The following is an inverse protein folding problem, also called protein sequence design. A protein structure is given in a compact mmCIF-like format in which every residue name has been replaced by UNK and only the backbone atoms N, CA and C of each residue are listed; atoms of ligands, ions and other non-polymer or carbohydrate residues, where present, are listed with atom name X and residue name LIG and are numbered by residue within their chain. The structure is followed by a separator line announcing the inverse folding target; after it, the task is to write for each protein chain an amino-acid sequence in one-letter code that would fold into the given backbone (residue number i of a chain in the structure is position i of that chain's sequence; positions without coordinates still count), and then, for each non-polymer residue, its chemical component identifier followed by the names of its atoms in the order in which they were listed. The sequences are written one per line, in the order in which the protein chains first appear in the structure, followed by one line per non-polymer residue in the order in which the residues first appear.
data_IF_973513575174
#
_entry.id   IF_973513575174
#
_cell.length_a   1.000
_cell.length_b   1.000
_cell.length_c   1.000
_cell.angle_alpha   90.00
_cell.angle_beta   90.00
_cell.angle_gamma   90.00
#
_symmetry.space_group_name_H-M   'P 1'
#
loop_
_entity.id
_entity.type
_entity.pdbx_description
1 polymer ?
#
# COMPACT_ATOMS: atom_id res chain seq x y z
N UNK A 1 -25.89 -7.41 19.50
CA UNK A 1 -24.78 -6.74 18.78
C UNK A 1 -24.39 -7.71 17.44
N UNK A 2 -24.52 -7.34 16.18
CA UNK A 2 -23.92 -8.11 14.96
C UNK A 2 -22.35 -8.01 15.54
N UNK A 3 -21.42 -9.06 15.16
CA UNK A 3 -20.01 -8.66 15.63
C UNK A 3 -19.63 -7.88 14.04
N UNK A 4 -18.99 -7.15 13.89
CA UNK A 4 -18.26 -6.17 12.84
C UNK A 4 -17.19 -7.07 11.90
N UNK A 5 -17.25 -7.89 10.61
CA UNK A 5 -16.39 -8.55 10.03
C UNK A 5 -14.92 -7.47 10.13
N UNK A 6 -13.97 -8.10 10.04
CA UNK A 6 -12.67 -7.51 10.31
C UNK A 6 -11.62 -8.45 9.05
N UNK A 7 -10.98 -7.36 8.34
CA UNK A 7 -9.66 -8.05 7.87
C UNK A 7 -8.37 -7.18 8.12
N UNK A 8 -7.37 -7.50 7.92
CA UNK A 8 -6.01 -6.99 7.95
C UNK A 8 -4.82 -7.70 7.29
N UNK A 9 -4.78 -6.50 6.08
CA UNK A 9 -3.57 -6.97 5.00
C UNK A 9 -2.35 -6.40 5.14
N UNK A 10 -1.15 -6.87 5.77
CA UNK A 10 0.00 -6.15 6.09
C UNK A 10 0.94 -7.36 5.52
N UNK A 11 1.94 -6.80 4.76
CA UNK A 11 2.89 -7.82 4.50
C UNK A 11 3.78 -8.28 5.75
N UNK A 12 4.62 -9.61 5.33
CA UNK A 12 5.20 -10.10 6.28
C UNK A 12 6.62 -9.69 6.35
N UNK A 13 6.19 -9.48 8.81
CA UNK A 13 7.75 -8.64 9.19
C UNK A 13 8.87 -9.17 8.58
N UNK A 14 9.27 -10.01 8.01
CA UNK A 14 10.50 -10.49 6.88
C UNK A 14 10.48 -9.60 6.19
N UNK A 15 9.86 -9.29 5.22
CA UNK A 15 9.27 -8.51 3.81
C UNK A 15 9.89 -6.64 4.63
N UNK A 16 9.13 -6.27 5.53
CA UNK A 16 9.13 -5.18 5.83
C UNK A 16 10.47 -5.00 6.61
N UNK A 17 10.99 -5.98 6.96
CA UNK A 17 12.60 -5.95 7.85
C UNK A 17 13.35 -5.68 6.75
N UNK A 18 13.68 -6.52 5.48
CA UNK A 18 13.97 -6.49 4.26
C UNK A 18 14.14 -4.77 3.74
N UNK A 19 12.57 -4.62 3.78
CA UNK A 19 13.12 -2.99 3.18
C UNK A 19 13.75 -2.18 3.83
N UNK A 20 13.69 -2.41 4.89
CA UNK A 20 14.39 -1.42 5.99
C UNK A 20 16.02 -1.28 5.57
N UNK A 21 16.51 -2.36 4.71
CA UNK A 21 17.81 -2.38 4.56
C UNK A 21 18.55 -2.05 2.97
N UNK A 22 17.42 -1.31 2.57
CA UNK A 22 18.04 -0.44 1.42
C UNK A 22 18.01 1.27 1.64
N UNK A 23 19.17 1.41 1.04
CA UNK A 23 20.25 2.52 1.76
C UNK A 23 20.55 2.94 -0.04
N UNK A 24 21.29 4.45 0.48
CA UNK A 24 22.02 5.07 -1.02
C UNK A 24 21.42 5.80 -2.41
N UNK A 25 22.00 5.42 -3.22
CA UNK A 25 21.07 5.81 -4.51
C UNK A 25 20.63 4.55 -4.73
N UNK A 26 19.49 4.58 -5.60
CA UNK A 26 18.05 3.34 -6.05
C UNK A 26 18.02 3.76 -7.48
N UNK A 27 17.91 2.70 -8.23
CA UNK A 27 17.32 2.93 -9.81
C UNK A 27 16.24 2.24 -9.73
N UNK A 28 15.01 2.62 -10.03
CA UNK A 28 13.52 2.22 -9.93
C UNK A 28 13.18 1.68 -11.37
N UNK A 29 13.21 0.31 -11.32
CA UNK A 29 12.47 -0.25 -12.25
C UNK A 29 11.24 -0.42 -12.69
N UNK A 30 9.93 -0.74 -13.29
CA UNK A 30 8.44 -0.76 -13.75
C UNK A 30 8.86 -1.80 -14.46
N UNK A 31 8.22 -3.19 -14.09
CA UNK A 31 7.60 -4.43 -14.83
C UNK A 31 6.12 -4.61 -14.92
N UNK A 32 5.67 -4.85 -16.75
CA UNK A 32 4.48 -4.82 -17.13
C UNK A 32 4.77 -6.08 -17.50
N UNK A 33 3.62 -7.20 -17.37
CA UNK A 33 3.55 -8.72 -18.14
C UNK A 33 2.05 -9.41 -18.08
N UNK A 34 1.68 -9.87 -18.78
CA UNK A 34 0.45 -10.43 -19.04
C UNK A 34 1.01 -11.82 -18.49
N UNK A 35 0.03 -12.40 -17.57
CA UNK A 35 0.46 -13.65 -17.09
C UNK A 35 -0.78 -14.59 -17.57
N UNK A 36 -0.69 -14.85 -19.13
CA UNK A 36 -1.97 -15.96 -19.55
C UNK A 36 -2.55 -16.58 -18.81
N UNK A 37 -2.01 -17.47 -17.40
CA UNK A 37 -3.11 -18.45 -16.96
C UNK A 37 -3.92 -18.34 -16.39
N UNK A 38 -3.67 -16.76 -15.67
CA UNK A 38 -4.52 -16.04 -15.00
C UNK A 38 -5.08 -14.95 -15.32
N UNK A 39 -5.59 -14.47 -16.87
CA UNK A 39 -5.74 -13.28 -17.58
C UNK A 39 -5.61 -12.47 -16.93
N UNK A 40 -4.49 -11.94 -16.26
CA UNK A 40 -4.23 -10.37 -15.63
C UNK A 40 -2.80 -10.30 -16.26
N UNK A 41 -3.11 -8.78 -15.82
CA UNK A 41 -1.43 -8.25 -16.22
C UNK A 41 -0.88 -7.89 -14.56
N UNK A 42 0.27 -7.91 -14.17
CA UNK A 42 1.24 -8.30 -13.11
C UNK A 42 1.93 -6.81 -13.68
N UNK A 43 1.65 -6.26 -12.43
CA UNK A 43 2.36 -4.73 -12.09
C UNK A 43 3.51 -4.42 -10.79
N UNK A 44 4.53 -4.53 -11.17
CA UNK A 44 5.83 -4.71 -10.72
C UNK A 44 7.00 -3.32 -10.43
N UNK A 45 6.93 -2.83 -9.39
CA UNK A 45 8.09 -2.32 -9.49
C UNK A 45 8.98 -2.55 -8.55
N UNK A 46 10.36 -2.24 -9.04
CA UNK A 46 12.04 -2.80 -8.96
C UNK A 46 12.58 -1.63 -8.29
N UNK A 47 13.08 -1.92 -7.01
CA UNK A 47 14.20 -0.82 -6.22
C UNK A 47 15.65 -1.35 -6.17
N UNK A 48 16.45 -1.24 -6.57
CA UNK A 48 17.82 -1.36 -6.58
C UNK A 48 18.66 -0.68 -6.57
N UNK A 49 19.44 -0.73 -5.13
CA UNK A 49 20.25 -0.04 -4.37
C UNK A 49 21.45 -0.24 -4.83
N UNK A 50 22.43 0.58 -4.48
CA UNK A 50 24.09 0.68 -4.99
C UNK A 50 24.51 -0.18 -3.98
N UNK A 51 24.36 -0.37 -2.86
CA UNK A 51 24.25 -1.05 -1.86
C UNK A 51 24.96 -2.57 -2.48
N UNK A 52 23.73 -3.16 -3.20
CA UNK A 52 23.28 -4.13 -3.81
C UNK A 52 22.28 -5.15 -3.12
N UNK A 53 21.19 -4.48 -2.45
CA UNK A 53 19.54 -5.02 -2.04
C UNK A 53 19.13 -4.77 -3.42
N UNK A 54 18.01 -5.45 -3.34
CA UNK A 54 17.04 -4.90 -4.76
C UNK A 54 15.78 -5.03 -3.83
N UNK A 55 15.00 -4.62 -3.86
CA UNK A 55 13.44 -5.09 -3.44
C UNK A 55 11.88 -4.60 -4.48
N UNK A 56 11.26 -5.84 -4.59
CA UNK A 56 10.32 -5.63 -5.51
C UNK A 56 9.21 -5.23 -4.56
N UNK A 57 8.47 -4.49 -4.99
CA UNK A 57 7.14 -4.34 -4.84
C UNK A 57 6.09 -4.52 -5.71
N UNK A 58 4.97 -5.23 -5.67
CA UNK A 58 3.92 -6.21 -6.17
C UNK A 58 2.50 -5.36 -5.95
N UNK A 59 1.12 -5.24 -6.33
CA UNK A 59 0.06 -5.71 -6.05
C UNK A 59 -0.51 -6.77 -6.53
N UNK A 60 -1.54 -7.29 -5.37
CA UNK A 60 -1.98 -8.21 -5.79
C UNK A 60 -3.55 -7.88 -4.97
N UNK A 61 -5.00 -8.89 -5.20
CA UNK A 61 -5.99 -9.00 -4.82
C UNK A 61 -5.97 -10.07 -3.55
N UNK A 62 -6.34 -8.90 -2.28
CA UNK A 62 -6.62 -9.91 -1.18
C UNK A 62 -8.19 -9.97 -0.78
N UNK A 63 -8.83 -11.17 -0.59
CA UNK A 63 -10.30 -10.95 -0.19
C UNK A 63 -11.77 -10.73 -1.21
N UNK A 64 -12.42 -11.33 -1.77
CA UNK A 64 -13.51 -10.98 -2.31
C UNK A 64 -14.47 -9.89 -2.37
N UNK A 65 -14.42 -10.44 -0.50
CA UNK A 65 -15.99 -9.23 0.52
C UNK A 65 -15.55 -7.64 0.11
N UNK A 66 -13.83 -7.00 0.28
CA UNK A 66 -13.94 -5.90 0.47
C UNK A 66 -13.29 -5.43 -1.19
N UNK A 67 -12.97 -6.24 -1.79
CA UNK A 67 -12.12 -6.10 -3.02
C UNK A 67 -10.49 -5.12 -2.21
N UNK A 68 -10.01 -5.44 -1.39
CA UNK A 68 -8.85 -4.57 -0.99
C UNK A 68 -7.97 -5.01 -2.11
N UNK A 69 -6.91 -3.84 -2.88
CA UNK A 69 -5.77 -4.02 -3.31
C UNK A 69 -4.99 -4.00 -2.42
N UNK A 70 -4.13 -5.38 -2.22
CA UNK A 70 -3.09 -5.67 -1.51
C UNK A 70 -1.59 -5.61 -1.98
N UNK A 71 -0.81 -4.69 -1.54
CA UNK A 71 0.52 -4.78 -1.51
C UNK A 71 1.23 -6.15 -1.05
N UNK A 72 1.41 -6.56 -2.68
CA UNK A 72 2.61 -8.15 -2.32
C UNK A 72 3.75 -7.60 -2.07
N UNK A 73 4.88 -7.10 -0.76
CA UNK A 73 6.04 -7.09 -1.06
C UNK A 73 7.12 -8.27 -1.03
N UNK A 74 7.98 -8.40 -1.39
CA UNK A 74 9.24 -9.29 -1.97
C UNK A 74 10.69 -8.97 -2.30
N UNK A 75 10.94 -9.17 -1.28
CA UNK A 75 12.71 -8.43 -1.06
C UNK A 75 13.48 -9.33 -1.64
N UNK A 76 14.92 -9.50 -2.36
CA UNK A 76 15.59 -10.44 -3.30
C UNK A 76 16.67 -9.72 -3.56
N UNK A 77 17.58 -10.82 -3.11
CA UNK A 77 19.09 -10.33 -3.82
C UNK A 77 19.19 -9.79 -4.87
N UNK A 78 19.94 -8.32 -5.24
CA UNK A 78 20.06 -8.13 -6.83
C UNK A 78 20.80 -8.94 -8.13
N UNK A 79 21.62 -9.85 -7.22
CA UNK A 79 21.94 -10.65 -8.61
C UNK A 79 21.33 -11.38 -9.22
N UNK A 80 20.24 -11.72 -9.17
CA UNK A 80 19.13 -12.20 -10.02
C UNK A 80 19.35 -11.45 -11.76
N UNK A 81 20.03 -12.15 -12.78
CA UNK A 81 21.17 -11.78 -14.16
C UNK A 81 19.42 -11.69 -15.07
N UNK A 82 18.87 -12.00 -14.93
CA UNK A 82 17.24 -11.85 -15.28
C UNK A 82 16.06 -10.51 -15.72
N UNK A 83 16.32 -9.51 -14.86
CA UNK A 83 15.27 -8.71 -15.31
C UNK A 83 14.51 -8.51 -16.94
N UNK A 84 14.84 -9.67 -17.27
CA UNK A 84 14.03 -9.36 -18.52
C UNK A 84 12.30 -8.15 -18.37
N UNK A 85 12.39 -7.45 -19.30
CA UNK A 85 10.90 -6.52 -20.23
C UNK A 85 10.83 -5.70 -18.43
N UNK A 86 11.84 -5.48 -17.78
CA UNK A 86 11.82 -3.98 -16.62
C UNK A 86 12.52 -2.90 -17.72
N UNK A 87 11.57 -1.24 -17.85
CA UNK A 87 11.78 -0.36 -17.77
C UNK A 87 12.35 0.53 -16.58
N UNK A 88 13.92 0.98 -16.76
CA UNK A 88 13.70 2.26 -15.80
C UNK A 88 13.41 3.24 -15.85
N UNK A 89 12.35 4.10 -14.84
CA UNK A 89 11.20 4.54 -14.76
C UNK A 89 12.01 5.88 -13.99
N UNK A 90 13.22 5.95 -12.86
CA UNK A 90 13.75 6.81 -12.42
C UNK A 90 15.06 6.62 -11.62
N UNK A 91 15.49 7.35 -10.97
CA UNK A 91 16.89 7.36 -9.61
C UNK A 91 15.92 7.99 -8.67
N UNK A 92 16.63 7.51 -7.69
CA UNK A 92 16.47 8.64 -6.25
C UNK A 92 17.66 8.59 -5.28
N UNK A 93 17.68 9.25 -4.51
CA UNK A 93 18.68 9.05 -3.46
C UNK A 93 18.26 10.28 -1.91
N UNK A 94 19.07 10.08 -1.29
CA UNK A 94 18.99 11.03 -0.10
C UNK A 94 17.61 10.83 0.51
N UNK A 95 17.40 9.17 0.69
CA UNK A 95 16.32 9.06 1.68
C UNK A 95 17.19 8.10 3.21
N UNK A 96 16.51 8.45 4.07
CA UNK A 96 16.71 8.65 5.27
C UNK A 96 15.80 7.31 6.33
N UNK A 97 14.74 7.32 5.96
CA UNK A 97 13.70 6.32 6.26
C UNK A 97 12.76 5.89 5.67
N UNK A 98 12.11 5.45 6.24
CA UNK A 98 10.99 4.78 5.44
C UNK A 98 9.37 4.86 6.17
N UNK A 99 8.37 5.33 5.36
CA UNK A 99 7.05 5.00 5.92
C UNK A 99 6.18 4.30 5.43
N UNK A 100 5.33 3.71 5.91
CA UNK A 100 4.38 2.54 5.24
C UNK A 100 2.98 3.38 5.17
N UNK A 101 2.33 3.61 4.83
CA UNK A 101 0.44 3.89 4.40
C UNK A 101 0.01 3.00 4.26
N UNK A 102 -0.59 3.46 5.40
CA UNK A 102 -1.92 2.58 5.57
C UNK A 102 -3.58 3.12 5.02
N UNK A 103 -4.04 1.92 4.39
CA UNK A 103 -5.81 2.92 4.58
C UNK A 103 -7.05 1.73 5.24
N UNK A 104 -7.58 2.36 5.73
CA UNK A 104 -8.88 1.90 5.74
C UNK A 104 -9.92 1.53 5.14
N UNK A 105 -10.49 0.23 4.67
CA UNK A 105 -11.75 0.17 3.43
C UNK A 105 -12.94 -0.01 4.82
N UNK A 106 -13.44 0.42 4.48
CA UNK A 106 -15.19 -0.10 5.71
C UNK A 106 -16.37 0.18 4.78
N UNK A 107 -17.29 -0.89 4.88
CA UNK A 107 -19.19 -0.43 4.85
C UNK A 107 -19.46 -0.20 6.08
N UNK A 108 -20.71 0.64 5.63
CA UNK A 108 -21.73 0.86 6.78
C UNK A 108 -23.21 0.55 6.31
N UNK A 109 -24.51 0.59 7.03
CA UNK A 109 -25.70 1.00 6.50
C UNK A 109 -25.55 2.65 5.75
N UNK A 110 -26.54 2.65 4.61
CA UNK A 110 -26.65 3.96 3.89
C UNK A 110 -27.58 5.05 5.30
N UNK A 111 -27.32 6.16 5.47
CA UNK A 111 -28.37 6.67 6.39
C UNK A 111 -29.39 7.47 5.25
N UNK A 112 -31.06 7.69 6.01
CA UNK A 112 -32.31 8.00 4.90
C UNK A 112 -31.93 8.97 4.43
N UNK A 113 -32.42 9.10 3.17
CA UNK A 113 -31.58 10.16 1.95
C UNK A 113 -30.12 9.63 1.56
N UNK A 114 -29.48 9.13 1.75
CA UNK A 114 -27.68 9.20 1.22
C UNK A 114 -27.75 8.61 0.00
N UNK A 115 -28.45 7.40 -0.20
CA UNK A 115 -28.53 6.41 -1.65
C UNK A 115 -29.67 6.86 -1.71
N UNK A 116 -30.29 6.25 -3.22
CA UNK A 116 -31.83 6.10 -3.59
C UNK A 116 -32.08 4.85 -3.04
N UNK A 117 -33.20 4.67 -2.35
CA UNK A 117 -33.88 3.63 -2.19
C UNK A 117 -34.38 2.62 -2.84
N UNK A 118 -34.20 2.40 -4.24
CA UNK A 118 -33.49 1.47 -4.73
C UNK A 118 -32.16 0.45 -5.12
N UNK A 119 -31.13 1.43 -4.48
CA UNK A 119 -30.08 0.53 -4.41
C UNK A 119 -30.08 -0.10 -2.95
N UNK A 120 -28.83 -0.91 -2.86
CA UNK A 120 -28.05 -1.25 -1.83
C UNK A 120 -27.96 -0.63 -0.72
N UNK A 121 -28.79 -0.63 0.38
CA UNK A 121 -28.47 0.60 1.81
C UNK A 121 -27.28 0.11 2.09
N UNK A 122 -25.99 0.44 1.42
CA UNK A 122 -24.68 0.00 1.78
C UNK A 122 -23.70 1.48 1.25
N UNK A 123 -23.48 2.01 2.09
CA UNK A 123 -22.21 2.55 1.85
C UNK A 123 -20.28 2.19 1.86
N UNK A 124 -19.63 1.89 0.93
CA UNK A 124 -18.68 2.06 0.82
C UNK A 124 -17.43 3.58 1.14
N UNK A 125 -16.68 3.22 2.10
CA UNK A 125 -15.58 4.08 2.38
C UNK A 125 -14.34 3.79 2.36
N UNK A 126 -13.54 5.14 2.20
CA UNK A 126 -12.18 5.09 2.59
C UNK A 126 -11.52 5.82 3.22
N UNK A 127 -10.61 5.66 4.26
CA UNK A 127 -9.94 6.58 4.86
C UNK A 127 -8.77 6.44 5.83
N UNK A 128 -8.63 7.28 7.42
CA UNK A 128 -7.88 6.91 8.37
C UNK A 128 -8.92 6.25 9.19
N UNK A 129 -8.15 5.59 10.53
CA UNK A 129 -8.95 4.57 11.10
C UNK A 129 -9.69 6.02 12.27
N UNK A 130 -9.52 7.14 12.30
CA UNK A 130 -10.17 8.64 13.07
C UNK A 130 -11.83 8.23 12.32
N UNK A 131 -11.33 7.72 11.01
CA UNK A 131 -12.65 8.02 9.66
C UNK A 131 -13.50 7.07 10.07
N UNK A 132 -13.20 6.32 10.33
CA UNK A 132 -14.07 5.08 10.34
C UNK A 132 -15.37 4.62 11.34
N UNK A 133 -16.38 4.80 10.80
CA UNK A 133 -17.83 5.12 11.50
C UNK A 133 -17.72 4.38 12.50
N UNK A 134 -18.67 4.56 13.52
CA UNK A 134 -18.98 3.66 14.51
C UNK A 134 -20.24 2.61 14.23
N UNK A 135 -21.15 2.52 13.27
CA UNK A 135 -21.97 2.18 12.59
C UNK A 135 -21.25 1.43 11.54
N UNK A 136 -19.58 0.94 11.27
CA UNK A 136 -19.24 -0.38 10.41
C UNK A 136 -19.54 -1.34 10.69
N UNK A 137 -19.69 -1.78 9.62
CA UNK A 137 -20.42 -3.26 9.97
C UNK A 137 -19.35 -4.29 9.12
N UNK A 138 -18.45 -3.36 8.50
CA UNK A 138 -17.25 -4.28 7.84
C UNK A 138 -16.37 -3.44 7.47
N UNK A 139 -14.90 -4.15 8.16
CA UNK A 139 -13.81 -2.92 8.12
C UNK A 139 -12.37 -3.56 8.25
N UNK A 140 -11.73 -3.19 6.89
CA UNK A 140 -10.49 -3.75 6.57
C UNK A 140 -9.38 -2.81 6.67
N UNK A 141 -8.20 -3.05 6.64
CA UNK A 141 -6.82 -1.98 6.80
C UNK A 141 -5.60 -2.87 5.91
N UNK A 142 -5.06 -2.14 4.85
CA UNK A 142 -4.42 -2.87 3.74
C UNK A 142 -3.14 -1.52 3.98
N UNK A 143 -2.02 -2.25 3.45
CA UNK A 143 -0.83 -1.07 3.14
C UNK A 143 -1.41 -0.63 2.10
N UNK A 144 -1.31 0.30 1.08
CA UNK A 144 -1.71 0.98 -0.19
C UNK A 144 -0.14 1.87 -0.37
N UNK A 145 0.75 2.23 0.20
CA UNK A 145 2.07 2.64 -0.25
C UNK A 145 3.05 2.65 0.63
N UNK A 146 4.29 2.86 -0.13
CA UNK A 146 5.32 2.75 0.65
C UNK A 146 6.20 4.50 0.22
N UNK A 147 6.42 5.26 1.64
CA UNK A 147 7.48 6.65 0.84
C UNK A 147 8.99 6.48 1.46
N UNK A 148 9.82 6.70 0.70
CA UNK A 148 10.88 7.10 1.08
C UNK A 148 11.23 8.47 1.27
N UNK A 149 11.55 8.67 2.89
CA UNK A 149 11.57 9.80 3.08
C UNK A 149 12.96 10.37 3.56
N UNK A 150 13.23 11.65 3.39
CA UNK A 150 14.70 12.50 3.44
C UNK A 150 14.01 13.47 5.26
N UNK A 151 15.28 12.20 6.07
CA UNK A 151 14.44 13.13 7.12
C UNK A 151 15.19 14.55 7.59
N UNK A 152 16.30 14.77 6.70
CA UNK A 152 17.50 15.95 6.78
C UNK A 152 16.30 17.35 6.34
N UNK A 153 15.85 16.86 4.96
CA UNK A 153 15.25 17.85 4.59
C UNK A 153 13.29 17.79 4.58
N UNK A 154 12.99 16.75 5.29
CA UNK A 154 11.93 16.41 5.96
C UNK A 154 10.84 16.60 5.19
N UNK A 155 10.98 16.05 3.81
CA UNK A 155 9.95 15.96 2.55
C UNK A 155 10.11 14.18 2.28
N UNK A 156 9.03 14.11 1.42
CA UNK A 156 9.48 12.15 0.90
C UNK A 156 10.22 12.93 -0.75
N UNK A 157 11.22 11.81 -1.20
CA UNK A 157 11.68 11.41 -1.85
C UNK A 157 11.53 10.64 -3.06
N UNK A 158 10.50 9.86 -2.50
CA UNK A 158 9.87 8.82 -3.50
C UNK A 158 8.34 8.53 -3.20
N UNK A 159 7.60 7.95 -3.41
CA UNK A 159 6.26 6.88 -3.79
C UNK A 159 5.96 5.86 -4.55
N UNK A 160 6.26 4.74 -3.72
CA UNK A 160 5.43 3.79 -4.39
C UNK A 160 4.10 3.61 -3.78
N UNK A 161 2.97 3.42 -4.98
CA UNK A 161 1.61 3.56 -4.05
C UNK A 161 0.38 2.37 -5.14
N UNK A 162 -0.23 1.86 -4.67
CA UNK A 162 -1.57 2.04 -5.58
C UNK A 162 -1.98 2.93 -6.10
N UNK A 163 -2.57 2.80 -7.85
CA UNK A 163 -2.91 3.72 -8.94
C UNK A 163 -4.25 3.92 -8.34
N UNK A 164 -4.91 4.69 -7.23
CA UNK A 164 -6.55 5.13 -7.14
C UNK A 164 -7.01 5.13 -8.19
N UNK A 165 -6.55 5.86 -9.63
CA UNK A 165 -7.05 6.55 -10.36
C UNK A 165 -6.87 5.08 -11.93
N UNK A 166 -6.39 4.31 -11.85
CA UNK A 166 -5.73 3.32 -12.74
C UNK A 166 -7.50 2.75 -13.20
N UNK A 167 -7.13 1.64 -14.42
CA UNK A 167 -8.63 1.15 -14.96
C UNK A 167 -7.82 -0.26 -14.18
N UNK A 168 -6.49 -0.08 -13.71
CA UNK A 168 -6.44 -2.04 -13.42
C UNK A 168 -6.07 -1.96 -11.80
N UNK A 169 -6.83 -2.80 -11.14
CA UNK A 169 -6.76 -2.93 -9.59
C UNK A 169 -5.64 -2.92 -9.15
N UNK A 170 -4.26 -3.69 -10.31
CA UNK A 170 -3.11 -3.79 -9.76
C UNK A 170 -1.97 -2.81 -9.85
N UNK A 171 -2.79 -1.97 -10.65
CA UNK A 171 -1.81 -1.04 -10.94
C UNK A 171 -0.68 -0.26 -9.63
N UNK A 172 0.63 -0.15 -10.24
CA UNK A 172 1.40 0.41 -9.20
C UNK A 172 1.66 1.91 -9.90
N UNK A 173 1.66 2.81 -8.90
CA UNK A 173 2.62 4.24 -9.37
C UNK A 173 3.69 4.64 -8.90
N UNK A 174 4.62 5.07 -9.38
CA UNK A 174 5.47 5.60 -8.67
C UNK A 174 5.64 7.26 -9.05
N UNK A 175 5.77 8.30 -7.84
CA UNK A 175 5.74 9.31 -7.85
C UNK A 175 7.42 10.08 -7.04
N UNK A 176 7.52 11.28 -7.46
CA UNK A 176 8.86 11.86 -7.16
C UNK A 176 8.26 13.56 -6.93
N UNK A 177 6.89 13.74 -7.01
CA UNK A 177 6.38 15.60 -6.77
C UNK A 177 6.16 15.45 -5.26
N UNK A 178 6.79 16.08 -4.85
CA UNK A 178 6.46 16.21 -2.70
C UNK A 178 5.25 16.37 -3.39
N UNK A 179 4.38 17.24 -3.77
CA UNK A 179 2.99 18.12 -3.30
C UNK A 179 1.97 16.45 -3.25
N UNK A 180 2.02 15.95 -5.04
CA UNK A 180 1.53 14.65 -5.21
C UNK A 180 1.56 13.45 -4.08
N UNK A 181 2.68 13.15 -3.41
CA UNK A 181 2.83 12.64 -2.24
C UNK A 181 2.47 13.07 -1.04
N UNK A 182 2.64 14.23 -0.54
CA UNK A 182 1.79 14.67 0.55
C UNK A 182 0.07 14.94 0.33
N UNK A 183 0.13 14.83 -0.43
CA UNK A 183 -1.56 14.63 -0.96
C UNK A 183 -2.17 12.98 -0.54
N UNK A 184 -1.15 12.23 -1.41
CA UNK A 184 -1.64 10.78 -0.87
C UNK A 184 -1.37 10.93 0.48
N UNK A 185 0.04 10.93 1.37
CA UNK A 185 -0.01 10.77 2.66
C UNK A 185 -1.51 11.05 3.43
N UNK A 186 -1.76 12.40 2.89
CA UNK A 186 -3.07 12.75 3.80
C UNK A 186 -4.21 11.90 4.07
N UNK A 187 -4.52 10.95 3.06
CA UNK A 187 -5.32 10.30 3.06
C UNK A 187 -5.31 8.79 3.59
N UNK A 188 -3.97 8.67 4.08
CA UNK A 188 -3.95 7.13 4.77
C UNK A 188 -3.21 7.23 6.15
N UNK A 189 -3.38 6.14 6.75
CA UNK A 189 -1.63 6.30 7.93
C UNK A 189 -0.90 6.42 7.87
N UNK A 190 0.24 7.21 8.49
CA UNK A 190 1.56 7.47 8.31
C UNK A 190 2.25 6.55 9.10
N UNK A 191 3.10 5.46 9.04
CA UNK A 191 3.42 4.93 10.38
C UNK A 191 5.05 4.47 9.56
N UNK A 192 6.13 5.04 10.94
CA UNK A 192 7.51 4.57 10.11
C UNK A 192 7.72 3.03 10.04
N UNK A 193 8.54 2.76 9.60
CA UNK A 193 8.76 1.67 8.94
C UNK A 193 9.00 0.52 10.05
N UNK A 194 9.54 1.20 11.22
CA UNK A 194 9.87 0.43 12.68
C UNK A 194 8.61 0.44 13.65
N UNK A 195 7.91 1.19 13.44
CA UNK A 195 6.52 1.33 14.77
C UNK A 195 5.49 0.32 13.88
N UNK A 196 5.73 -0.16 12.53
CA UNK A 196 4.67 -1.21 11.31
C UNK A 196 4.00 -2.57 12.87
N UNK A 197 5.51 -3.07 13.62
CA UNK A 197 4.95 -4.51 13.87
C UNK A 197 3.89 -4.09 15.41
N UNK A 198 4.23 -2.61 16.07
CA UNK A 198 3.61 -2.41 17.41
C UNK A 198 1.99 -1.77 17.15
N UNK A 199 2.03 -0.79 15.56
CA UNK A 199 0.67 -0.49 14.99
C UNK A 199 -0.21 -1.43 14.41
N UNK A 200 0.55 -2.33 14.05
CA UNK A 200 -0.09 -3.63 13.49
C UNK A 200 -1.34 -4.48 14.77
N UNK A 201 -0.20 -4.56 15.88
CA UNK A 201 -0.90 -5.02 17.04
C UNK A 201 -1.85 -4.44 17.83
N UNK A 202 -2.19 -3.10 17.72
CA UNK A 202 -2.84 -2.05 18.44
C UNK A 202 -4.34 -2.31 17.62
N UNK A 203 -4.02 -1.79 15.83
CA UNK A 203 -5.06 -2.12 15.00
C UNK A 203 -5.67 -3.56 15.32
N UNK A 204 -5.33 -4.76 15.03
CA UNK A 204 -5.81 -6.02 15.63
C UNK A 204 -6.43 -5.76 16.73
N UNK A 205 -6.59 -5.55 17.64
CA UNK A 205 -6.91 -5.11 19.41
C UNK A 205 -7.47 -4.34 18.99
N UNK A 206 -8.01 -3.40 18.61
CA UNK A 206 -9.22 -2.22 18.01
C UNK A 206 -9.73 -2.88 17.22
N UNK A 207 -9.54 -3.55 16.20
CA UNK A 207 -10.67 -4.56 15.40
C UNK A 207 -11.45 -5.13 16.10
N UNK A 208 -10.72 -6.21 16.99
CA UNK A 208 -11.40 -7.04 17.83
C UNK A 208 -12.36 -6.51 18.96
N UNK A 209 -12.36 -5.24 19.42
CA UNK A 209 -13.06 -4.57 20.36
C UNK A 209 -14.66 -3.77 19.76
N UNK A 210 -14.35 -4.24 18.08
CA UNK A 210 -15.68 -3.63 17.41
C UNK A 210 -16.79 -4.58 17.14
#
# INVERSE_FOLDING_TARGET
MAMVKSALFIPNEDDLVCLGRIHGQARVFQQRFEQEVLNRVLNRVLIVADDGNAVCIASDYGDVEFKFECFSLKVFPSTLDSWNATSEICQFGNWHSIKCLFRFEYLRPATSGEIPSSWEQIVQKRGKQSEVSGDATAIGCALVGIVFWNSVSRCPAMLVANDDNADDPTALQVRQEQKTIELFMSTCEVVNLEEVPSWTREVRAWLKAR
#
